data_IF_192981198101
#
_entry.id   IF_192981198101
#
_cell.length_a   1.000
_cell.length_b   1.000
_cell.length_c   1.000
_cell.angle_alpha   90.00
_cell.angle_beta   90.00
_cell.angle_gamma   90.00
#
_symmetry.space_group_name_H-M   'P 1'
#
loop_
_entity.id
_entity.type
_entity.pdbx_description
1 polymer ?
#
# COMPACT_ATOMS: atom_id res chain seq x y z
N UNK A 1 4.53 6.79 22.10
CA UNK A 1 3.00 6.21 21.16
C UNK A 1 1.66 7.33 21.70
N UNK A 2 1.21 7.59 21.39
CA UNK A 2 -0.54 8.41 21.38
C UNK A 2 -1.64 7.23 21.14
N UNK A 3 -1.86 7.01 22.84
CA UNK A 3 -3.11 6.13 22.81
C UNK A 3 -4.26 6.45 22.64
N UNK A 4 -4.58 7.69 22.84
CA UNK A 4 -5.76 8.58 22.79
C UNK A 4 -5.80 9.47 21.54
N UNK A 5 -6.60 9.41 20.06
CA UNK A 5 -6.47 10.08 19.10
C UNK A 5 -7.31 11.44 19.51
N UNK A 6 -6.85 12.70 18.86
CA UNK A 6 -7.49 14.51 19.18
C UNK A 6 -7.52 14.99 18.11
N UNK A 7 -8.24 15.80 17.91
CA UNK A 7 -8.75 16.72 17.25
C UNK A 7 -7.41 17.97 17.09
N UNK A 8 -6.55 18.87 16.45
CA UNK A 8 -5.79 19.43 16.40
C UNK A 8 -6.18 20.77 15.85
N UNK A 9 -6.33 22.22 16.57
CA UNK A 9 -6.84 22.99 16.00
C UNK A 9 -5.60 24.45 16.60
N UNK A 10 -5.71 24.93 14.89
CA UNK A 10 -4.97 26.33 15.67
C UNK A 10 -5.51 27.76 15.39
N UNK A 11 -5.20 28.27 16.56
CA UNK A 11 -5.90 29.85 16.74
C UNK A 11 -4.72 30.89 16.30
N UNK A 12 -4.98 31.65 14.89
CA UNK A 12 -4.52 32.84 14.91
C UNK A 12 -5.01 33.86 15.37
N UNK A 13 -3.63 34.62 16.07
CA UNK A 13 -4.41 35.78 17.13
C UNK A 13 -5.17 37.15 16.16
N UNK A 14 -4.55 37.38 14.96
CA UNK A 14 -5.48 37.55 13.88
C UNK A 14 -6.73 37.13 12.95
N UNK A 15 -7.73 36.18 13.55
CA UNK A 15 -8.54 35.33 12.74
C UNK A 15 -9.51 35.02 14.25
N UNK A 16 -10.95 35.55 13.63
CA UNK A 16 -11.91 34.92 14.02
C UNK A 16 -12.18 33.37 14.51
N UNK A 17 -11.37 32.46 13.14
CA UNK A 17 -11.72 31.37 12.96
C UNK A 17 -11.06 30.38 13.28
N UNK A 18 -11.05 29.27 14.00
CA UNK A 18 -10.41 28.29 14.65
C UNK A 18 -9.94 27.53 12.79
N UNK A 19 -8.55 26.97 12.28
CA UNK A 19 -8.24 26.30 11.52
C UNK A 19 -8.17 24.87 12.20
N UNK A 20 -8.33 23.50 11.33
CA UNK A 20 -8.24 22.30 11.80
C UNK A 20 -6.63 21.63 11.39
N UNK A 21 -5.75 21.27 11.67
CA UNK A 21 -4.96 20.78 11.59
C UNK A 21 -4.21 19.69 11.44
N UNK A 22 -3.91 18.91 10.20
CA UNK A 22 -4.14 18.04 10.00
C UNK A 22 -2.78 17.42 9.88
N UNK A 23 -2.01 16.94 10.66
CA UNK A 23 -0.62 16.69 10.65
C UNK A 23 0.04 15.39 11.41
N UNK A 24 -1.06 14.23 11.72
CA UNK A 24 -0.67 13.28 12.15
C UNK A 24 -1.57 12.19 11.89
N UNK A 25 -1.26 10.69 11.87
CA UNK A 25 -2.16 10.12 11.90
C UNK A 25 -3.29 9.77 12.93
N UNK A 26 -3.29 9.81 13.91
CA UNK A 26 -3.98 10.20 15.31
C UNK A 26 -4.92 11.29 15.41
N UNK A 27 -4.48 12.49 14.43
CA UNK A 27 -5.31 13.54 14.66
C UNK A 27 -6.66 13.05 13.31
N UNK A 28 -6.50 12.37 12.76
CA UNK A 28 -7.28 12.12 11.34
C UNK A 28 -8.60 11.54 11.71
N UNK A 29 -9.68 11.86 11.28
CA UNK A 29 -10.65 11.91 11.29
C UNK A 29 -10.99 9.79 10.86
N UNK A 30 -10.54 9.43 10.53
CA UNK A 30 -10.48 8.15 10.73
C UNK A 30 -9.89 7.54 11.84
N UNK A 31 -8.80 7.57 12.04
CA UNK A 31 -8.71 7.25 13.47
C UNK A 31 -9.32 7.45 14.43
N UNK A 32 -9.94 8.77 15.01
CA UNK A 32 -10.46 8.92 15.57
C UNK A 32 -11.95 8.19 15.48
N UNK A 33 -12.46 8.17 14.41
CA UNK A 33 -14.20 7.11 14.37
C UNK A 33 -13.14 5.88 14.94
N UNK A 34 -12.34 5.26 14.35
CA UNK A 34 -11.68 3.67 14.57
C UNK A 34 -11.83 3.32 16.13
N UNK A 35 -11.29 4.11 17.14
CA UNK A 35 -11.01 4.72 18.25
C UNK A 35 -12.23 4.79 18.69
N UNK A 36 -13.44 5.53 18.32
CA UNK A 36 -14.72 5.29 18.63
C UNK A 36 -15.41 4.09 18.39
N UNK A 37 -15.48 3.69 17.69
CA UNK A 37 -15.45 1.97 17.30
C UNK A 37 -15.56 1.42 17.89
N UNK A 38 -14.17 1.64 18.71
CA UNK A 38 -13.62 0.10 19.39
C UNK A 38 -13.98 0.52 20.64
N UNK A 39 -14.51 1.67 21.27
CA UNK A 39 -14.48 2.00 22.44
C UNK A 39 -16.01 1.63 22.84
N UNK A 40 -17.11 1.89 21.26
CA UNK A 40 -18.64 1.20 21.64
C UNK A 40 -18.36 -0.27 20.91
N UNK A 41 -17.36 -0.63 20.95
CA UNK A 41 -17.28 -2.12 21.20
C UNK A 41 -17.70 -3.10 22.39
N UNK A 42 -18.05 -4.20 21.97
CA UNK A 42 -18.44 -4.93 23.29
C UNK A 42 -16.94 -5.03 23.75
N UNK A 43 -16.75 -5.57 25.20
CA UNK A 43 -15.24 -5.60 25.67
C UNK A 43 -15.50 -7.34 25.90
N UNK A 44 -13.86 -7.49 25.58
CA UNK A 44 -13.42 -9.22 25.47
C UNK A 44 -13.09 -9.48 26.45
N UNK A 45 -14.27 -11.15 26.65
CA UNK A 45 -14.75 -11.27 28.08
C UNK A 45 -13.35 -11.65 28.94
N UNK A 46 -13.48 -11.35 30.06
CA UNK A 46 -12.42 -11.24 30.99
C UNK A 46 -11.80 -10.51 30.75
N UNK A 47 -11.50 -9.75 29.77
CA UNK A 47 -10.66 -8.39 29.77
C UNK A 47 -11.48 -7.53 30.56
N UNK A 48 -10.64 -6.40 31.52
CA UNK A 48 -10.79 -4.91 31.94
C UNK A 48 -9.54 -3.93 32.08
N UNK A 49 -8.80 -3.85 30.88
CA UNK A 49 -8.12 -2.98 30.67
C UNK A 49 -8.74 -2.21 29.62
N UNK A 50 -7.89 -1.37 29.59
CA UNK A 50 -8.37 0.15 28.32
C UNK A 50 -7.75 -0.63 27.09
N UNK A 51 -9.05 -0.41 26.00
CA UNK A 51 -8.87 -0.73 24.65
C UNK A 51 -7.95 -0.09 23.88
N UNK A 52 -6.86 0.27 23.35
CA UNK A 52 -6.00 1.35 22.59
C UNK A 52 -6.09 0.79 20.79
N UNK A 53 -6.45 1.59 20.35
CA UNK A 53 -5.62 1.56 18.63
C UNK A 53 -4.62 1.67 18.44
N UNK A 54 -3.90 0.33 18.09
CA UNK A 54 -2.77 0.56 17.28
C UNK A 54 -2.53 0.76 16.32
N UNK A 55 -2.58 1.67 15.21
CA UNK A 55 -2.46 1.29 13.88
C UNK A 55 -1.39 1.28 13.41
N UNK A 56 -1.29 0.44 12.83
CA UNK A 56 -0.22 -0.56 11.60
C UNK A 56 -0.03 0.42 10.26
N UNK A 57 1.22 0.67 9.67
CA UNK A 57 1.40 1.18 8.58
C UNK A 57 2.39 -0.27 7.99
N UNK A 58 2.63 -1.13 7.26
CA UNK A 58 2.90 -1.98 6.51
C UNK A 58 3.53 -2.01 5.46
N UNK A 59 4.76 -2.04 4.92
CA UNK A 59 5.49 -1.52 4.19
C UNK A 59 6.65 -2.57 3.68
N UNK A 60 7.28 -1.78 2.51
CA UNK A 60 8.07 -3.06 1.79
C UNK A 60 9.01 -2.37 0.71
N UNK A 61 9.91 -2.99 0.35
CA UNK A 61 11.11 -2.52 -0.77
C UNK A 61 11.58 -3.43 -1.15
N UNK A 62 11.91 -3.17 -2.69
CA UNK A 62 13.31 -4.40 -3.15
C UNK A 62 14.51 -3.76 -3.21
N UNK A 63 15.26 -3.88 -1.61
CA UNK A 63 16.79 -3.16 -1.84
C UNK A 63 17.59 -4.66 -2.73
N UNK A 64 18.52 -3.54 -3.76
CA UNK A 64 20.08 -4.09 -3.49
C UNK A 64 21.05 -4.01 -2.67
N UNK A 65 21.64 -5.35 -2.47
CA UNK A 65 22.41 -4.96 -0.78
C UNK A 65 23.94 -5.02 -1.32
N UNK A 66 24.11 -5.07 -2.35
CA UNK A 66 25.67 -4.14 -3.00
C UNK A 66 25.94 -3.56 -4.09
N UNK A 67 26.43 -2.85 -4.34
CA UNK A 67 26.93 -1.77 -5.94
C UNK A 67 27.26 -2.86 -6.58
N UNK A 68 27.89 -3.80 -6.78
CA UNK A 68 28.54 -4.53 -7.19
C UNK A 68 27.77 -6.35 -7.13
N UNK A 69 27.17 -7.20 -8.08
CA UNK A 69 26.89 -8.28 -7.51
C UNK A 69 25.05 -8.16 -7.23
N UNK A 70 24.85 -9.54 -7.70
CA UNK A 70 23.47 -9.78 -7.27
C UNK A 70 22.48 -10.01 -6.20
N UNK A 71 23.31 -9.77 -4.85
CA UNK A 71 21.99 -9.57 -3.96
C UNK A 71 21.47 -8.76 -3.27
N UNK A 72 20.31 -9.15 -2.93
CA UNK A 72 19.28 -8.35 -2.74
C UNK A 72 18.14 -9.02 -1.52
N UNK A 73 17.73 -8.15 -0.79
CA UNK A 73 17.04 -7.97 -0.03
C UNK A 73 15.50 -7.43 -0.12
N UNK A 74 14.33 -8.02 0.57
CA UNK A 74 13.01 -7.59 0.29
C UNK A 74 12.47 -7.59 1.51
N UNK A 75 12.83 -6.88 2.36
CA UNK A 75 12.56 -6.70 4.04
C UNK A 75 10.61 -6.16 3.90
N UNK A 76 10.19 -6.77 4.63
CA UNK A 76 8.36 -6.31 5.05
C UNK A 76 9.07 -5.48 6.67
N UNK A 77 8.32 -4.00 6.57
CA UNK A 77 8.59 -3.23 7.90
C UNK A 77 7.17 -2.51 8.16
N UNK A 78 7.29 -2.40 9.61
CA UNK A 78 5.78 -1.88 10.23
C UNK A 78 5.96 -1.05 10.82
N UNK A 79 5.04 0.32 10.79
CA UNK A 79 5.48 1.21 11.32
C UNK A 79 4.11 1.26 12.55
N UNK A 80 4.09 2.08 13.48
CA UNK A 80 3.08 2.32 14.47
C UNK A 80 2.10 4.00 13.90
N UNK A 81 1.45 3.80 13.34
CA UNK A 81 1.03 5.05 13.18
C UNK A 81 1.00 5.75 14.25
N UNK A 82 0.53 5.83 15.41
CA UNK A 82 0.52 6.19 16.57
C UNK A 82 1.84 6.97 17.05
N UNK A 83 2.76 6.68 16.56
CA UNK A 83 4.02 7.68 16.62
C UNK A 83 4.30 9.04 15.45
N UNK A 84 4.36 9.96 16.05
CA UNK A 84 4.66 11.04 15.17
C UNK A 84 5.41 11.10 13.82
N UNK A 85 5.00 11.69 13.08
CA UNK A 85 6.08 11.82 11.44
C UNK A 85 7.53 12.18 11.75
N UNK A 86 7.60 12.80 12.72
CA UNK A 86 8.92 13.95 13.52
C UNK A 86 9.97 12.79 14.06
N UNK A 87 9.20 11.96 14.87
CA UNK A 87 9.94 10.76 15.57
C UNK A 87 10.48 9.48 14.22
N UNK A 88 9.69 9.36 13.69
CA UNK A 88 9.04 8.70 12.32
C UNK A 88 10.47 9.05 11.74
N UNK A 89 10.97 10.30 11.12
CA UNK A 89 11.72 10.63 9.94
C UNK A 89 13.40 10.47 10.81
N UNK A 90 13.42 10.11 12.57
CA UNK A 90 14.73 9.76 13.11
C UNK A 90 15.07 8.89 13.04
N UNK A 91 16.16 7.78 12.48
CA UNK A 91 16.47 6.78 12.59
C UNK A 91 17.06 6.57 13.91
N UNK A 92 17.51 7.98 14.97
CA UNK A 92 17.88 7.65 16.17
C UNK A 92 16.76 7.13 17.32
N UNK A 93 15.73 7.75 16.49
CA UNK A 93 14.53 7.12 17.29
C UNK A 93 14.39 5.69 17.42
N UNK A 94 15.43 4.99 16.40
CA UNK A 94 15.38 3.77 16.22
C UNK A 94 13.77 3.13 15.35
N UNK A 95 12.87 3.80 15.20
CA UNK A 95 11.57 3.62 14.67
C UNK A 95 11.94 2.85 13.52
N UNK A 96 12.76 1.56 13.48
CA UNK A 96 12.88 0.98 11.83
C UNK A 96 12.50 -0.76 11.83
N UNK A 97 11.38 -1.09 12.46
CA UNK A 97 10.33 -2.25 12.06
C UNK A 97 11.17 -3.20 10.94
N UNK A 98 12.15 -4.33 10.70
CA UNK A 98 11.71 -5.39 10.34
C UNK A 98 10.88 -6.56 11.02
N UNK A 99 9.67 -6.59 10.06
CA UNK A 99 8.63 -7.72 10.31
C UNK A 99 8.47 -8.73 10.02
N UNK A 100 9.75 -8.92 8.35
CA UNK A 100 10.28 -10.12 8.12
C UNK A 100 11.24 -9.86 6.60
N UNK A 101 11.56 -11.14 6.00
CA UNK A 101 12.02 -10.33 4.66
C UNK A 101 11.70 -11.64 3.75
N UNK A 102 10.35 -11.07 2.72
CA UNK A 102 10.35 -11.94 1.64
C UNK A 102 11.21 -12.47 0.77
N UNK A 103 11.12 -13.86 0.15
CA UNK A 103 11.80 -14.57 -0.63
C UNK A 103 11.23 -14.11 -2.26
N UNK A 104 12.50 -13.92 -3.16
CA UNK A 104 11.88 -13.79 -4.45
C UNK A 104 12.12 -15.50 -4.56
N UNK A 105 11.20 -15.70 -5.68
CA UNK A 105 11.78 -16.97 -6.74
C UNK A 105 12.92 -17.29 -7.05
N UNK A 106 13.66 -18.39 -6.81
CA UNK A 106 15.09 -18.74 -6.79
C UNK A 106 15.71 -18.78 -8.80
N UNK A 107 16.41 -18.49 -9.47
CA UNK A 107 16.51 -18.61 -10.57
C UNK A 107 16.02 -20.28 -11.12
N UNK A 108 17.08 -21.18 -9.94
CA UNK A 108 16.25 -22.51 -10.19
C UNK A 108 14.98 -23.04 -10.30
N UNK A 109 13.87 -22.40 -10.13
CA UNK A 109 12.52 -22.47 -10.05
C UNK A 109 12.42 -22.28 -12.26
N UNK A 110 13.16 -21.28 -12.71
CA UNK A 110 13.54 -21.21 -14.45
C UNK A 110 13.61 -22.66 -14.65
N UNK A 111 14.75 -23.35 -14.29
CA UNK A 111 14.23 -24.59 -14.91
C UNK A 111 13.80 -25.68 -14.71
N UNK A 112 13.28 -25.59 -13.38
CA UNK A 112 12.57 -26.69 -12.65
C UNK A 112 11.15 -25.76 -13.75
N UNK A 113 11.23 -24.75 -14.13
CA UNK A 113 10.09 -24.81 -15.10
C UNK A 113 9.92 -25.32 -16.56
N UNK A 114 10.83 -24.98 -16.98
CA UNK A 114 11.26 -25.64 -18.30
C UNK A 114 11.12 -27.11 -18.61
N UNK A 115 11.18 -27.90 -17.40
CA UNK A 115 11.04 -29.32 -17.83
C UNK A 115 9.64 -29.45 -17.80
N UNK A 116 8.63 -29.10 -17.02
CA UNK A 116 7.32 -29.30 -16.84
C UNK A 116 6.70 -28.28 -18.86
N UNK A 117 7.61 -27.74 -19.32
CA UNK A 117 7.33 -26.93 -20.53
C UNK A 117 7.40 -27.43 -21.57
N UNK A 118 8.21 -28.61 -21.96
CA UNK A 118 8.47 -29.24 -23.00
C UNK A 118 9.56 -28.19 -23.44
N UNK A 119 10.52 -27.75 -22.96
CA UNK A 119 11.61 -26.90 -23.46
C UNK A 119 11.40 -25.74 -23.88
N UNK A 120 9.43 -25.57 -23.94
CA UNK A 120 9.03 -24.35 -24.46
C UNK A 120 9.65 -23.12 -23.78
N UNK A 121 9.47 -22.06 -24.52
CA UNK A 121 10.53 -20.89 -24.00
C UNK A 121 9.09 -20.10 -23.01
N UNK A 122 9.39 -20.10 -21.25
CA UNK A 122 8.73 -19.76 -20.45
C UNK A 122 8.09 -18.09 -20.87
N UNK A 123 6.85 -18.41 -20.91
CA UNK A 123 6.64 -16.35 -20.84
C UNK A 123 6.47 -15.45 -19.77
N UNK A 124 7.31 -14.18 -19.95
CA UNK A 124 6.92 -13.38 -19.36
C UNK A 124 5.63 -13.41 -18.15
N UNK A 125 4.41 -13.29 -18.93
CA UNK A 125 3.14 -13.59 -18.12
C UNK A 125 3.05 -14.41 -17.34
N UNK A 126 3.80 -15.49 -17.53
CA UNK A 126 3.59 -17.12 -16.24
C UNK A 126 4.90 -16.74 -15.27
N UNK A 127 6.08 -16.41 -15.50
CA UNK A 127 7.15 -15.71 -14.85
C UNK A 127 6.25 -14.57 -13.98
N UNK A 128 5.32 -13.48 -13.97
CA UNK A 128 5.10 -12.58 -13.41
C UNK A 128 3.69 -12.98 -12.50
N UNK A 129 3.35 -14.31 -13.26
CA UNK A 129 2.28 -14.92 -12.52
C UNK A 129 2.47 -15.65 -11.22
N UNK A 130 3.93 -16.14 -11.34
CA UNK A 130 4.67 -17.22 -10.40
C UNK A 130 5.06 -16.60 -9.24
N UNK A 131 5.45 -15.15 -9.68
CA UNK A 131 5.86 -14.21 -8.92
C UNK A 131 4.96 -13.17 -7.75
N UNK A 132 3.62 -12.93 -8.37
CA UNK A 132 2.41 -12.46 -7.52
C UNK A 132 2.00 -13.88 -6.68
N UNK A 133 1.99 -15.24 -7.33
CA UNK A 133 1.47 -16.27 -6.30
C UNK A 133 2.85 -16.75 -5.32
N UNK A 134 3.76 -16.31 -5.50
CA UNK A 134 5.19 -16.20 -4.39
C UNK A 134 4.92 -15.17 -3.17
N UNK A 135 4.35 -13.77 -3.78
CA UNK A 135 4.44 -13.03 -2.75
C UNK A 135 3.05 -12.74 -2.05
N UNK A 136 1.78 -13.45 -2.46
CA UNK A 136 0.43 -13.36 -1.95
C UNK A 136 0.93 -14.90 -0.70
N UNK A 137 1.42 -16.01 -1.17
CA UNK A 137 1.85 -16.81 -0.68
C UNK A 137 2.04 -16.61 0.98
N UNK A 138 3.09 -15.92 0.66
CA UNK A 138 3.90 -15.16 1.86
C UNK A 138 3.33 -14.33 2.83
N UNK A 139 2.72 -13.69 2.26
CA UNK A 139 1.24 -12.88 2.81
C UNK A 139 0.33 -13.48 3.44
N UNK A 140 -0.03 -14.22 3.20
CA UNK A 140 -0.82 -15.85 3.48
C UNK A 140 -0.37 -16.20 4.86
N UNK A 141 1.06 -16.68 5.15
CA UNK A 141 2.14 -16.83 5.94
C UNK A 141 1.88 -15.98 7.46
N UNK A 142 2.14 -14.49 6.46
CA UNK A 142 2.03 -13.26 7.59
C UNK A 142 1.11 -13.12 8.61
N UNK A 143 -0.32 -13.14 7.61
CA UNK A 143 -1.64 -12.75 7.62
C UNK A 143 -2.46 -14.55 7.98
N UNK A 144 -1.26 -14.81 9.04
CA UNK A 144 -1.82 -16.48 10.37
C UNK A 144 -2.97 -16.13 10.92
N UNK A 145 -3.76 -17.28 11.69
CA UNK A 145 -4.86 -17.15 11.93
C UNK A 145 -4.39 -16.45 13.82
N UNK A 146 -3.59 -16.81 14.28
CA UNK A 146 -3.31 -15.83 15.33
C UNK A 146 -2.93 -14.64 14.91
N UNK A 147 -2.74 -13.86 14.10
CA UNK A 147 -2.78 -12.75 13.57
C UNK A 147 -3.70 -12.15 13.55
N UNK A 148 -5.00 -12.50 12.88
CA UNK A 148 -6.40 -12.31 12.50
C UNK A 148 -6.54 -12.13 14.14
N UNK A 149 -6.52 -13.22 15.02
CA UNK A 149 -7.46 -13.20 16.09
C UNK A 149 -6.65 -12.49 17.24
N UNK A 150 -5.56 -11.67 17.14
CA UNK A 150 -5.07 -10.60 17.69
C UNK A 150 -5.24 -9.42 16.95
N UNK A 151 -5.77 -9.25 15.85
CA UNK A 151 -6.29 -8.38 14.94
C UNK A 151 -8.23 -7.85 15.44
N UNK A 152 -8.56 -9.15 15.70
CA UNK A 152 -10.02 -8.93 16.21
C UNK A 152 -10.40 -8.77 17.71
N UNK A 153 -9.55 -9.74 18.51
CA UNK A 153 -9.70 -9.21 19.80
C UNK A 153 -8.77 -8.63 20.33
N UNK A 154 -7.65 -7.83 19.50
CA UNK A 154 -6.44 -7.25 20.28
C UNK A 154 -5.44 -8.01 20.95
N UNK A 155 -4.72 -7.55 21.50
CA UNK A 155 -3.36 -8.82 22.35
C UNK A 155 -3.25 -7.61 23.68
N UNK A 156 -2.61 -8.24 24.53
CA UNK A 156 -2.00 -7.44 26.09
C UNK A 156 -0.93 -6.92 25.96
N UNK A 157 -0.39 -5.59 25.39
CA UNK A 157 0.84 -5.36 25.69
C UNK A 157 1.34 -4.76 26.68
N UNK A 158 2.42 -5.40 27.33
CA UNK A 158 2.99 -4.35 28.58
C UNK A 158 3.77 -3.39 28.12
N UNK A 159 2.99 -1.99 28.44
CA UNK A 159 4.06 -0.69 28.10
C UNK A 159 5.41 -0.32 28.51
N UNK A 160 6.69 -0.75 28.02
CA UNK A 160 7.91 -0.07 28.15
C UNK A 160 8.23 0.33 26.56
N UNK A 161 9.07 0.97 26.80
CA UNK A 161 9.44 1.62 25.88
C UNK A 161 10.05 1.56 24.28
N UNK A 162 8.94 1.42 23.33
CA UNK A 162 10.08 1.82 21.39
C UNK A 162 8.79 1.49 20.26
N UNK A 163 9.72 1.62 18.95
CA UNK A 163 10.27 1.08 17.68
C UNK A 163 8.48 -0.04 16.85
N UNK A 164 8.21 0.10 16.01
CA UNK A 164 9.55 0.46 14.75
C UNK A 164 8.84 0.79 13.22
N UNK A 165 9.62 0.52 11.69
CA UNK A 165 9.15 1.32 10.07
C UNK A 165 8.36 1.39 8.97
N UNK A 166 8.78 2.05 7.80
CA UNK A 166 8.50 2.25 6.76
C UNK A 166 8.62 1.46 5.18
N UNK A 167 8.42 2.04 3.71
CA UNK A 167 7.70 1.91 2.60
C UNK A 167 8.88 1.68 1.72
N UNK A 168 8.70 1.45 0.24
CA UNK A 168 7.18 1.38 -0.57
C UNK A 168 6.97 0.12 -2.10
N UNK A 169 6.08 -0.62 -2.02
CA UNK A 169 5.79 -1.88 -3.10
C UNK A 169 4.55 -1.88 -3.34
N UNK A 170 3.47 -1.07 -3.46
CA UNK A 170 1.97 -0.69 -3.46
C UNK A 170 1.32 -1.47 -4.69
N UNK A 171 1.64 -1.48 -5.74
CA UNK A 171 1.37 -2.64 -7.05
C UNK A 171 0.93 -3.65 -6.71
N UNK A 172 1.84 -4.39 -6.03
CA UNK A 172 1.47 -5.74 -5.64
C UNK A 172 0.79 -6.48 -4.84
N UNK A 173 0.70 -5.28 -3.57
CA UNK A 173 -0.31 -5.37 -3.02
C UNK A 173 -1.73 -5.20 -3.43
N UNK A 174 -1.73 -4.10 -4.28
CA UNK A 174 -3.22 -4.10 -4.73
C UNK A 174 -4.07 -5.01 -5.34
N UNK A 175 -2.93 -5.99 -6.02
CA UNK A 175 -3.21 -6.98 -6.99
C UNK A 175 -3.68 -6.35 -8.60
N UNK A 176 -3.53 -5.15 -8.66
CA UNK A 176 -3.58 -4.37 -9.84
C UNK A 176 -3.02 -4.76 -10.91
N UNK A 177 -3.04 -4.94 -12.44
CA UNK A 177 -2.20 -5.22 -13.81
C UNK A 177 -1.24 -3.74 -14.39
N UNK A 178 0.13 -4.21 -13.75
CA UNK A 178 0.54 -2.73 -14.51
C UNK A 178 0.67 -3.02 -15.82
N UNK A 179 0.47 -0.93 -15.78
CA UNK A 179 0.07 -0.97 -16.87
C UNK A 179 -1.44 -1.16 -17.78
N UNK A 180 -2.18 -1.24 -16.54
CA UNK A 180 -4.07 -1.84 -16.52
C UNK A 180 -4.42 -0.47 -16.75
N UNK A 181 -5.81 -0.88 -17.38
CA UNK A 181 -6.87 0.02 -17.65
C UNK A 181 -7.17 1.25 -17.02
N UNK A 182 -6.96 1.17 -15.69
CA UNK A 182 -7.11 1.74 -14.68
C UNK A 182 -5.63 1.96 -13.90
N UNK A 183 -4.69 3.21 -13.89
CA UNK A 183 -3.75 2.84 -12.97
C UNK A 183 -3.86 2.91 -11.06
N UNK A 184 -4.88 3.64 -10.85
CA UNK A 184 -4.59 4.07 -9.62
C UNK A 184 -5.23 3.12 -9.02
N UNK A 185 -4.55 2.59 -7.50
CA UNK A 185 -5.40 1.66 -6.39
C UNK A 185 -6.35 1.90 -5.77
N UNK A 186 -6.61 3.11 -5.82
CA UNK A 186 -7.97 3.98 -5.27
C UNK A 186 -9.26 4.27 -5.62
N UNK A 187 -9.10 4.54 -7.23
CA UNK A 187 -9.97 4.21 -8.30
C UNK A 187 -10.03 4.31 -9.72
N UNK A 188 -10.74 3.76 -10.30
CA UNK A 188 -11.57 3.35 -11.51
C UNK A 188 -11.14 4.14 -12.52
N UNK A 189 -10.97 5.08 -12.30
CA UNK A 189 -10.52 6.32 -13.43
C UNK A 189 -9.93 5.68 -14.47
N UNK A 190 -9.82 5.68 -15.65
CA UNK A 190 -9.27 5.38 -16.93
C UNK A 190 -8.02 5.74 -17.28
N UNK A 191 -6.92 5.28 -17.86
CA UNK A 191 -5.81 5.97 -18.00
C UNK A 191 -6.36 7.15 -19.02
N UNK A 192 -7.08 6.98 -20.35
CA UNK A 192 -7.55 8.09 -20.77
C UNK A 192 -8.44 9.57 -20.45
N UNK A 193 -8.13 9.03 -19.18
CA UNK A 193 -9.02 10.49 -18.57
C UNK A 193 -7.96 11.39 -17.44
N UNK A 194 -7.02 10.50 -17.51
CA UNK A 194 -5.46 11.06 -16.86
C UNK A 194 -4.90 12.52 -17.40
N UNK A 195 -5.41 12.95 -18.45
CA UNK A 195 -5.34 14.45 -18.70
C UNK A 195 -6.33 14.95 -17.82
N UNK A 196 -7.74 14.81 -17.25
CA UNK A 196 -8.28 15.68 -16.60
C UNK A 196 -8.36 15.60 -15.60
N UNK A 197 -7.27 15.15 -15.02
CA UNK A 197 -6.96 14.88 -13.19
C UNK A 197 -6.99 17.05 -12.66
N UNK A 198 -8.03 17.19 -11.83
CA UNK A 198 -7.97 18.17 -11.44
C UNK A 198 -9.55 18.98 -11.87
N UNK A 199 -10.12 18.20 -12.72
CA UNK A 199 -11.46 18.64 -12.81
C UNK A 199 -12.50 17.79 -11.83
N UNK A 200 -13.97 18.75 -11.80
CA UNK A 200 -14.51 17.74 -10.88
C UNK A 200 -15.47 16.76 -11.34
N UNK A 201 -14.53 15.49 -11.49
CA UNK A 201 -14.70 14.54 -11.90
C UNK A 201 -15.83 13.28 -10.57
N UNK A 202 -16.59 12.02 -10.89
CA UNK A 202 -17.22 11.44 -10.24
C UNK A 202 -15.80 10.43 -9.93
N UNK A 203 -15.20 10.46 -9.08
CA UNK A 203 -14.29 9.31 -8.49
C UNK A 203 -14.63 8.12 -8.58
N UNK A 204 -15.30 7.45 -9.22
CA UNK A 204 -15.31 5.76 -9.12
C UNK A 204 -14.44 5.01 -7.89
N UNK A 205 -14.91 5.16 -6.82
CA UNK A 205 -13.83 4.06 -5.79
C UNK A 205 -13.34 2.86 -6.26
N UNK A 206 -12.53 2.36 -5.99
CA UNK A 206 -12.17 0.78 -5.80
C UNK A 206 -13.29 0.11 -4.32
N UNK A 207 -13.45 -0.79 -4.85
CA UNK A 207 -14.43 -1.85 -3.98
C UNK A 207 -13.70 -3.33 -4.19
N UNK A 208 -13.32 -4.06 -3.41
CA UNK A 208 -13.27 -5.41 -3.02
C UNK A 208 -14.15 -6.02 -2.97
N UNK A 209 -15.12 -6.54 -3.61
CA UNK A 209 -16.49 -7.38 -3.43
C UNK A 209 -16.54 -8.49 -4.38
N UNK A 210 -17.48 -8.77 -4.03
CA UNK A 210 -18.14 -10.48 -4.41
C UNK A 210 -18.40 -10.58 -6.09
N UNK A 211 -18.48 -9.38 -7.07
CA UNK A 211 -18.59 -9.81 -8.57
C UNK A 211 -17.24 -9.62 -8.73
N UNK A 212 -16.09 -8.68 -8.09
CA UNK A 212 -14.38 -8.90 -8.30
C UNK A 212 -13.69 -9.89 -8.11
N UNK A 213 -14.07 -10.58 -6.76
CA UNK A 213 -13.55 -12.10 -6.33
C UNK A 213 -14.18 -12.73 -7.26
N UNK A 214 -15.24 -13.23 -7.84
CA UNK A 214 -16.21 -14.25 -8.60
C UNK A 214 -15.19 -14.05 -9.52
N UNK A 215 -14.65 -12.63 -10.24
CA UNK A 215 -13.98 -13.25 -11.41
C UNK A 215 -12.81 -12.94 -11.22
N UNK A 216 -11.94 -12.20 -10.47
CA UNK A 216 -10.42 -13.41 -10.22
C UNK A 216 -10.42 -15.17 -9.92
N UNK A 217 -11.54 -15.54 -9.10
CA UNK A 217 -11.53 -16.72 -9.04
C UNK A 217 -12.05 -17.66 -10.56
N UNK A 218 -12.41 -17.07 -11.22
CA UNK A 218 -13.45 -17.81 -12.58
C UNK A 218 -12.08 -17.67 -13.30
N UNK A 219 -11.11 -16.51 -13.43
CA UNK A 219 -9.82 -16.46 -14.12
C UNK A 219 -8.49 -17.56 -13.48
N UNK A 220 -8.71 -17.62 -12.34
CA UNK A 220 -8.06 -18.52 -11.86
C UNK A 220 -8.01 -19.53 -11.98
N UNK A 221 -9.24 -20.32 -11.98
CA UNK A 221 -10.04 -21.49 -12.64
C UNK A 221 -9.61 -21.64 -14.31
N UNK A 222 -9.52 -20.69 -14.97
CA UNK A 222 -9.31 -20.95 -15.87
C UNK A 222 -7.77 -21.33 -16.66
N UNK A 223 -6.54 -20.54 -15.22
CA UNK A 223 -5.47 -21.11 -15.56
C UNK A 223 -5.58 -22.06 -14.96
N UNK A 224 -5.63 -22.51 -13.80
CA UNK A 224 -5.37 -23.83 -13.28
C UNK A 224 -6.05 -25.35 -13.77
N UNK A 225 -7.76 -25.27 -13.94
CA UNK A 225 -8.55 -26.23 -14.03
C UNK A 225 -8.68 -26.34 -15.49
N UNK A 226 -8.53 -25.34 -16.37
CA UNK A 226 -9.01 -25.48 -18.04
C UNK A 226 -7.40 -25.17 -18.79
N UNK A 227 -6.52 -24.84 -17.95
CA UNK A 227 -5.23 -24.92 -18.36
C UNK A 227 -5.05 -24.14 -19.29
N UNK A 228 -5.83 -22.73 -19.65
CA UNK A 228 -5.50 -21.61 -20.25
C UNK A 228 -4.29 -20.68 -20.08
N UNK A 229 -3.51 -20.19 -21.35
CA UNK A 229 -2.29 -19.25 -20.80
C UNK A 229 -2.67 -17.83 -20.11
N UNK A 230 -2.19 -17.71 -18.90
CA UNK A 230 -2.67 -16.50 -17.88
C UNK A 230 -2.85 -15.28 -19.08
N UNK A 231 -1.86 -15.14 -19.72
CA UNK A 231 -1.60 -13.76 -20.59
C UNK A 231 -3.82 -14.19 -21.75
N UNK A 232 -4.33 -15.05 -21.81
CA UNK A 232 -5.05 -15.48 -23.25
C UNK A 232 -6.41 -14.43 -22.80
N UNK A 233 -7.25 -14.36 -24.01
CA UNK A 233 -8.06 -13.50 -23.76
C UNK A 233 -9.25 -14.42 -23.55
N UNK A 234 -9.27 -15.11 -23.02
CA UNK A 234 -10.76 -16.29 -22.39
C UNK A 234 -10.08 -15.71 -20.73
N UNK A 235 -8.95 -15.29 -20.32
CA UNK A 235 -8.45 -15.00 -19.05
C UNK A 235 -8.29 -13.80 -18.57
N UNK A 236 -7.93 -12.68 -19.75
CA UNK A 236 -7.53 -11.28 -19.68
C UNK A 236 -8.77 -10.38 -19.61
N UNK A 237 -9.86 -11.10 -20.60
CA UNK A 237 -10.85 -10.02 -21.32
C UNK A 237 -11.95 -9.46 -20.22
N UNK A 238 -12.62 -10.16 -19.00
CA UNK A 238 -12.95 -9.49 -18.21
C UNK A 238 -12.43 -8.99 -16.78
N UNK A 239 -10.94 -9.16 -16.50
CA UNK A 239 -10.44 -8.58 -16.01
C UNK A 239 -10.03 -7.35 -16.41
N UNK A 240 -9.57 -6.80 -17.43
CA UNK A 240 -8.59 -5.62 -17.99
C UNK A 240 -9.77 -4.16 -17.84
N UNK A 241 -11.02 -4.73 -17.48
CA UNK A 241 -12.23 -3.38 -17.59
C UNK A 241 -12.15 -2.69 -16.39
N UNK A 242 -11.75 -3.50 -15.08
CA UNK A 242 -11.20 -3.51 -13.87
C UNK A 242 -9.53 -3.34 -13.83
N UNK A 243 -8.41 -3.62 -14.34
CA UNK A 243 -7.42 -3.49 -14.26
C UNK A 243 -6.88 -5.09 -13.30
N UNK A 244 -7.79 -5.98 -13.38
CA UNK A 244 -7.50 -7.28 -12.58
C UNK A 244 -6.75 -8.07 -13.02
N UNK A 245 -6.13 -8.75 -11.91
CA UNK A 245 -4.99 -9.72 -11.99
C UNK A 245 -5.51 -11.30 -11.60
N UNK A 246 -5.30 -12.54 -12.24
CA UNK A 246 -5.77 -13.74 -12.19
C UNK A 246 -5.53 -14.45 -11.19
N UNK A 247 -4.89 -13.66 -9.37
CA UNK A 247 -4.31 -14.01 -9.06
C UNK A 247 -5.25 -13.54 -7.37
N UNK A 248 -5.76 -14.63 -7.03
CA UNK A 248 -6.35 -14.47 -5.41
C UNK A 248 -5.08 -13.75 -4.75
N UNK A 249 -6.11 -12.57 -3.65
CA UNK A 249 -5.48 -11.93 -2.97
C UNK A 249 -5.45 -12.00 -1.57
N UNK A 250 -4.16 -11.98 -0.73
CA UNK A 250 -3.89 -12.55 0.41
C UNK A 250 -4.80 -11.53 1.64
N UNK A 251 -4.66 -10.40 1.17
CA UNK A 251 -5.49 -9.76 2.04
C UNK A 251 -7.34 -9.88 2.11
N UNK A 252 -7.73 -9.46 0.51
CA UNK A 252 -9.27 -9.79 0.50
C UNK A 252 -9.39 -11.03 0.51
N UNK A 253 -8.82 -12.26 0.73
CA UNK A 253 -8.96 -13.30 1.38
C UNK A 253 -8.85 -13.29 2.99
N UNK A 254 -8.02 -12.85 3.87
CA UNK A 254 -7.96 -13.14 5.16
C UNK A 254 -8.44 -11.55 6.02
N UNK A 255 -8.50 -10.15 5.42
CA UNK A 255 -9.52 -9.31 5.53
C UNK A 255 -10.40 -8.68 5.42
N UNK A 256 -10.71 -9.32 4.05
CA UNK A 256 -12.21 -9.41 3.43
C UNK A 256 -12.88 -9.26 4.48
N UNK A 257 -13.10 -10.55 5.10
CA UNK A 257 -14.05 -10.89 5.94
C UNK A 257 -14.46 -10.38 7.12
N UNK A 258 -13.79 -9.44 7.18
CA UNK A 258 -13.39 -8.63 8.30
C UNK A 258 -14.29 -7.25 8.57
N UNK A 259 -14.66 -6.97 6.79
CA UNK A 259 -15.48 -5.82 6.45
C UNK A 259 -14.17 -4.76 5.78
N UNK A 260 -12.83 -5.27 5.83
CA UNK A 260 -11.74 -4.24 5.04
C UNK A 260 -11.69 -4.08 4.09
N UNK A 261 -11.72 -3.04 2.85
CA UNK A 261 -11.84 -2.71 1.68
C UNK A 261 -10.09 -2.67 1.58
N UNK A 262 -9.69 -3.79 1.25
CA UNK A 262 -7.82 -3.75 0.43
C UNK A 262 -7.67 -2.53 -0.49
N UNK A 263 -8.44 -2.21 -0.99
CA UNK A 263 -8.06 -1.11 -1.98
C UNK A 263 -7.76 0.79 -0.89
N UNK A 264 -8.77 0.59 0.43
CA UNK A 264 -8.38 1.49 1.00
C UNK A 264 -7.20 1.73 1.76
N UNK A 265 -6.20 0.73 1.92
CA UNK A 265 -5.29 0.07 2.23
C UNK A 265 -4.13 1.15 1.95
N UNK A 266 -5.09 1.85 0.65
CA UNK A 266 -3.46 2.26 -0.27
C UNK A 266 -3.39 3.68 -0.33
N UNK A 267 -2.87 4.45 0.34
CA UNK A 267 -2.58 6.04 0.44
C UNK A 267 -1.64 6.37 -0.59
N UNK A 268 -1.98 7.40 -1.68
CA UNK A 268 -1.49 8.24 -2.33
C UNK A 268 -0.33 8.68 -2.26
N UNK A 269 0.90 8.16 -2.50
CA UNK A 269 2.40 8.46 -2.97
C UNK A 269 2.78 9.45 -3.88
N UNK A 270 2.42 10.53 -3.31
CA UNK A 270 3.08 11.96 -4.41
C UNK A 270 4.49 11.77 -4.92
N UNK A 271 5.40 11.58 -3.88
CA UNK A 271 7.00 10.74 -4.39
C UNK A 271 6.90 9.90 -5.52
N UNK A 272 6.34 8.96 -5.10
CA UNK A 272 6.39 7.68 -5.99
C UNK A 272 5.45 7.62 -7.40
N UNK A 273 4.51 8.29 -7.11
CA UNK A 273 3.59 8.32 -8.34
C UNK A 273 3.16 10.12 -9.14
N UNK A 274 4.09 10.78 -8.93
CA UNK A 274 4.47 12.01 -9.63
C UNK A 274 6.07 12.72 -9.43
N UNK A 275 7.13 11.85 -8.29
CA UNK A 275 8.70 12.39 -8.36
C UNK A 275 9.33 11.85 -9.04
N UNK A 276 8.92 10.60 -9.28
CA UNK A 276 9.69 9.41 -10.50
C UNK A 276 10.27 10.65 -11.74
N UNK A 277 11.25 11.09 -11.55
CA UNK A 277 12.02 12.19 -12.57
C UNK A 277 10.90 13.24 -12.74
N UNK A 278 9.64 13.24 -12.55
CA UNK A 278 8.59 13.79 -13.39
C UNK A 278 8.55 15.23 -12.71
N UNK A 279 8.43 15.01 -11.61
CA UNK A 279 7.99 16.60 -10.80
C UNK A 279 9.75 17.53 -10.67
N UNK A 280 10.24 16.55 -10.26
CA UNK A 280 11.71 17.04 -10.30
C UNK A 280 12.20 18.16 -11.73
N UNK A 281 11.88 17.16 -12.82
CA UNK A 281 12.17 17.96 -14.14
C UNK A 281 10.79 19.44 -14.55
N UNK A 282 9.65 18.76 -13.48
CA UNK A 282 8.95 20.31 -13.67
C UNK A 282 9.06 21.33 -13.18
N UNK A 283 9.74 20.73 -12.04
CA UNK A 283 10.26 21.77 -10.18
C UNK A 283 11.40 23.01 -11.47
N UNK A 284 12.24 21.89 -12.04
CA UNK A 284 13.32 22.93 -12.28
C UNK A 284 13.43 23.53 -13.75
N UNK A 285 12.07 22.84 -14.39
CA UNK A 285 11.49 23.77 -15.86
C UNK A 285 10.99 25.02 -15.89
N UNK A 286 10.10 24.78 -14.08
CA UNK A 286 9.68 26.26 -13.65
C UNK A 286 10.37 26.91 -12.94
N UNK A 287 11.38 26.61 -12.27
CA UNK A 287 12.91 27.49 -12.10
C UNK A 287 13.44 27.78 -13.14
N UNK A 288 13.85 27.60 -14.38
CA UNK A 288 13.97 28.13 -15.09
C UNK A 288 13.17 29.40 -15.73
N UNK A 289 11.59 28.82 -16.32
CA UNK A 289 11.05 30.20 -16.37
C UNK A 289 11.39 31.41 -15.75
N UNK A 290 10.84 30.80 -14.08
CA UNK A 290 11.02 32.19 -13.49
C UNK A 290 12.56 32.75 -13.44
N UNK A 291 13.74 32.05 -14.15
CA UNK A 291 15.05 33.02 -14.62
C UNK A 291 14.89 33.57 -15.54
N UNK A 292 14.30 32.95 -16.38
CA UNK A 292 13.74 33.53 -17.82
C UNK A 292 12.71 34.85 -18.05
N UNK A 293 12.20 34.91 -16.59
CA UNK A 293 11.48 36.18 -16.86
C UNK A 293 12.03 37.17 -15.80
N UNK A 294 12.97 36.80 -14.69
CA UNK A 294 13.76 37.47 -13.46
C UNK A 294 14.39 37.40 -13.11
N UNK A 295 15.87 36.89 -13.29
CA UNK A 295 16.61 36.08 -11.89
C UNK A 295 16.17 36.41 -10.55
N UNK A 296 15.92 37.42 -10.08
CA UNK A 296 16.02 38.01 -8.70
C UNK A 296 14.72 37.24 -8.20
N UNK A 297 13.69 36.51 -8.70
CA UNK A 297 12.63 35.58 -8.24
C UNK A 297 12.87 34.73 -7.80
N UNK A 298 14.29 33.96 -8.29
CA UNK A 298 14.53 32.77 -7.68
C UNK A 298 14.95 33.23 -6.27
N UNK A 299 15.73 34.17 -5.99
CA UNK A 299 16.59 34.57 -4.74
C UNK A 299 15.18 35.09 -3.82
N UNK A 300 14.10 35.58 -4.27
CA UNK A 300 12.95 35.77 -3.80
C UNK A 300 12.14 33.93 -3.35
N UNK A 301 12.60 33.22 -3.77
CA UNK A 301 11.70 32.04 -3.27
C UNK A 301 12.70 31.29 -2.74
N UNK A 302 14.26 31.42 -2.53
CA UNK A 302 15.07 30.59 -1.55
C UNK A 302 15.31 31.58 -0.61
N UNK A 303 14.69 32.25 -0.10
CA UNK A 303 14.08 33.02 0.91
C UNK A 303 13.39 32.29 2.21
N UNK A 304 14.09 32.34 3.52
CA UNK A 304 13.01 31.00 4.43
C UNK A 304 13.07 31.85 5.70
#
# INVERSE_FOLDING_TARGET
>A
FHYEPYKLFWHPSDQLHEARVHGEAYTLDAFLKAHHELQESPPEPGCNLQCVLAGFMFLSDSTQLTSFGNAKLWPLYVYFANESKYCRTKPSCHLCNHAAYSQSLPDSFKDFAKTHTSNSKLTSAFMTHCQRKCFYAQWCILLHDEFLHAYQHGVIIKCCDGIDSDYPEKILIASIKNLGNCPCPRCLTPMTLVPNIGQDAIVNICIDNADQQKKVAVAHDLIYKKKYAVNSNKVNGFLMAKSLVPTLNAFSHRLGPLGSNLYSMFVVDFMHEVELGVWKSLFVYLLRILDTVNGGLLDRLDLR
#
